data_IF_879270066250
#
_entry.id   IF_879270066250
#
_cell.length_a   1.000
_cell.length_b   1.000
_cell.length_c   1.000
_cell.angle_alpha   90.00
_cell.angle_beta   90.00
_cell.angle_gamma   90.00
#
_symmetry.space_group_name_H-M   'P 1'
#
loop_
_entity.id
_entity.type
_entity.pdbx_description
1 polymer ?
#
# COMPACT_ATOMS: atom_id res chain seq x y z
N UNK A 1 35.52 -0.64 7.56
CA UNK A 1 34.88 -0.91 8.56
C UNK A 1 33.61 -1.47 7.67
N UNK A 2 33.03 -2.93 6.96
CA UNK A 2 32.23 -3.60 6.40
C UNK A 2 31.39 -3.96 6.97
N UNK A 3 30.24 -3.86 7.43
CA UNK A 3 29.04 -4.80 8.14
C UNK A 3 28.07 -4.09 7.55
N UNK A 4 27.22 -4.64 6.57
CA UNK A 4 25.80 -4.30 6.07
C UNK A 4 25.65 -3.08 4.49
N UNK A 5 26.57 -3.53 4.02
CA UNK A 5 26.54 -3.41 2.16
C UNK A 5 25.21 -4.29 1.76
N UNK A 6 24.47 -4.00 1.14
CA UNK A 6 23.36 -4.63 0.77
C UNK A 6 24.17 -5.79 -0.69
N UNK A 7 23.93 -6.41 -1.04
CA UNK A 7 24.30 -7.37 -2.71
C UNK A 7 23.16 -6.74 -3.42
N UNK A 8 23.81 -6.86 -4.43
CA UNK A 8 22.93 -5.98 -5.78
C UNK A 8 21.66 -6.91 -5.69
N UNK A 9 21.79 -8.51 -5.36
CA UNK A 9 20.73 -9.18 -5.32
C UNK A 9 20.14 -9.05 -4.18
N UNK A 10 19.93 -8.61 -3.22
CA UNK A 10 19.05 -8.89 -1.96
C UNK A 10 18.48 -7.26 -2.00
N UNK A 11 18.90 -6.37 -2.86
CA UNK A 11 18.47 -4.76 -3.17
C UNK A 11 17.44 -4.97 -3.99
N UNK A 12 17.80 -5.43 -5.37
CA UNK A 12 17.07 -5.61 -6.45
C UNK A 12 15.55 -6.02 -5.64
N UNK A 13 16.12 -7.19 -4.78
CA UNK A 13 14.35 -8.37 -4.43
C UNK A 13 13.86 -7.45 -3.27
N UNK A 14 14.55 -6.66 -2.47
CA UNK A 14 14.27 -5.34 -1.82
C UNK A 14 12.92 -4.56 -2.55
N UNK A 15 13.22 -4.19 -4.01
CA UNK A 15 12.30 -2.93 -4.27
C UNK A 15 11.59 -3.41 -4.88
N UNK A 16 12.12 -5.28 -5.93
CA UNK A 16 10.64 -5.71 -6.50
C UNK A 16 9.47 -6.38 -5.26
N UNK A 17 10.21 -6.25 -4.52
CA UNK A 17 8.70 -7.14 -3.11
C UNK A 17 8.23 -5.83 -2.49
N UNK A 18 8.85 -4.45 -2.84
CA UNK A 18 8.21 -3.27 -1.82
C UNK A 18 7.03 -3.25 -2.86
N UNK A 19 6.99 -3.14 -4.56
CA UNK A 19 6.12 -2.69 -5.63
C UNK A 19 5.41 -4.00 -5.99
N UNK A 20 5.68 -5.13 -5.75
CA UNK A 20 4.95 -5.93 -5.80
C UNK A 20 3.73 -5.88 -4.34
N UNK A 21 4.17 -5.80 -3.51
CA UNK A 21 3.47 -5.60 -2.55
C UNK A 21 2.23 -4.22 -2.62
N UNK A 22 2.85 -2.96 -3.42
CA UNK A 22 2.22 -1.96 -3.39
C UNK A 22 0.88 -2.44 -4.60
N UNK A 23 1.45 -3.11 -5.44
CA UNK A 23 0.96 -3.50 -6.88
C UNK A 23 -0.30 -4.50 -6.58
N UNK A 24 -0.14 -5.24 -5.59
CA UNK A 24 -1.11 -6.32 -5.10
C UNK A 24 -2.07 -5.55 -4.01
N UNK A 25 -1.84 -4.44 -3.42
CA UNK A 25 -2.29 -4.23 -2.55
C UNK A 25 -3.57 -3.24 -3.20
N UNK A 26 -3.09 -2.83 -4.09
CA UNK A 26 -3.73 -1.69 -5.13
C UNK A 26 -4.65 -2.42 -5.78
N UNK A 27 -4.98 -3.53 -6.11
CA UNK A 27 -5.74 -4.18 -6.89
C UNK A 27 -6.85 -5.36 -5.92
N UNK A 28 -6.24 -4.75 -4.75
CA UNK A 28 -7.13 -5.61 -3.76
C UNK A 28 -8.30 -4.63 -2.93
N UNK A 29 -7.75 -2.69 -2.82
CA UNK A 29 -8.07 -1.77 -2.44
C UNK A 29 -8.97 -1.34 -4.32
N UNK A 30 -9.04 -1.70 -5.11
CA UNK A 30 -9.73 -1.33 -6.67
C UNK A 30 -11.15 -2.72 -6.51
N UNK A 31 -10.58 -3.99 -6.26
CA UNK A 31 -11.95 -4.80 -6.19
C UNK A 31 -12.89 -4.57 -5.08
N UNK A 32 -12.21 -3.98 -3.75
CA UNK A 32 -13.41 -4.13 -2.53
C UNK A 32 -13.91 -2.47 -2.64
N UNK A 33 -13.45 -0.94 -3.18
CA UNK A 33 -14.00 -0.15 -3.37
C UNK A 33 -15.24 -0.15 -4.40
N UNK A 34 -14.54 -0.33 -6.15
CA UNK A 34 -15.99 -0.99 -6.72
C UNK A 34 -17.06 -2.26 -6.65
N UNK A 35 -16.99 -2.97 -4.86
CA UNK A 35 -17.48 -4.13 -4.54
C UNK A 35 -17.68 -5.16 -5.95
N UNK A 36 -16.66 -5.28 -6.64
CA UNK A 36 -16.32 -6.33 -7.71
C UNK A 36 -16.01 -7.65 -7.50
N UNK A 37 -17.71 -8.48 -8.11
CA UNK A 37 -18.12 -9.55 -7.31
C UNK A 37 -17.68 -10.69 -8.46
N UNK A 38 -18.28 -10.46 -9.81
CA UNK A 38 -18.05 -11.08 -11.29
C UNK A 38 -16.30 -11.33 -11.44
N UNK A 39 -16.35 -12.51 -11.82
CA UNK A 39 -14.80 -12.76 -12.05
C UNK A 39 -14.03 -12.26 -12.50
N UNK A 40 -15.12 -12.56 -13.84
CA UNK A 40 -14.46 -12.16 -15.06
C UNK A 40 -13.82 -10.41 -14.73
N UNK A 41 -14.81 -9.77 -14.46
CA UNK A 41 -14.81 -8.32 -14.11
C UNK A 41 -13.14 -8.20 -13.26
N UNK A 42 -13.21 -9.17 -12.10
CA UNK A 42 -12.02 -9.22 -11.47
C UNK A 42 -10.51 -9.11 -12.07
N UNK A 43 -10.68 -10.15 -13.10
CA UNK A 43 -9.86 -10.21 -13.85
C UNK A 43 -8.90 -9.15 -14.93
N UNK A 44 -10.16 -8.78 -15.56
CA UNK A 44 -10.23 -7.55 -16.00
C UNK A 44 -9.74 -5.92 -15.65
N UNK A 45 -10.31 -5.91 -13.85
CA UNK A 45 -9.33 -4.68 -13.15
C UNK A 45 -7.75 -5.21 -12.46
N UNK A 46 -7.72 -6.51 -12.63
CA UNK A 46 -6.56 -6.56 -11.90
C UNK A 46 -4.89 -6.50 -13.22
N UNK A 47 -5.82 -7.34 -14.09
CA UNK A 47 -4.81 -7.60 -15.44
C UNK A 47 -3.77 -6.22 -15.81
N UNK A 48 -4.49 -5.08 -16.07
CA UNK A 48 -3.74 -4.20 -16.01
C UNK A 48 -2.45 -3.55 -14.84
N UNK A 49 -2.82 -3.31 -13.72
CA UNK A 49 -2.11 -3.51 -12.88
C UNK A 49 -1.24 -4.22 -12.41
N UNK A 50 -1.31 -5.78 -12.41
CA UNK A 50 0.01 -6.88 -12.92
C UNK A 50 0.66 -6.74 -14.14
N UNK A 51 0.22 -6.13 -15.09
CA UNK A 51 1.13 -5.61 -16.02
C UNK A 51 2.22 -4.86 -15.98
N UNK A 52 1.39 -3.55 -15.58
CA UNK A 52 2.11 -2.76 -15.32
C UNK A 52 3.12 -3.10 -14.03
N UNK A 53 2.63 -3.43 -12.75
CA UNK A 53 3.97 -3.80 -11.60
C UNK A 53 4.65 -4.70 -12.31
N UNK A 54 4.68 -6.26 -13.40
CA UNK A 54 5.30 -6.56 -13.82
C UNK A 54 6.19 -6.25 -14.73
N UNK A 55 6.08 -5.19 -15.21
CA UNK A 55 6.93 -4.64 -16.38
C UNK A 55 7.97 -3.30 -15.68
N UNK A 56 7.43 -2.91 -14.59
CA UNK A 56 8.36 -1.91 -13.61
C UNK A 56 9.44 -2.85 -13.16
N UNK A 57 8.60 -4.41 -12.56
CA UNK A 57 9.72 -5.13 -11.61
C UNK A 57 10.86 -5.47 -12.59
N UNK A 58 10.53 -5.69 -14.14
CA UNK A 58 11.54 -6.38 -14.79
C UNK A 58 12.12 -5.09 -14.90
N UNK A 59 12.26 -3.90 -15.34
CA UNK A 59 12.63 -2.66 -15.77
C UNK A 59 13.72 -2.62 -14.77
N UNK A 60 13.32 -2.67 -13.58
CA UNK A 60 14.09 -2.64 -12.27
C UNK A 60 15.51 -3.65 -12.07
N UNK A 61 14.80 -5.06 -12.36
CA UNK A 61 15.90 -6.06 -12.54
C UNK A 61 16.92 -5.88 -13.61
N UNK A 62 16.44 -6.12 -14.78
CA UNK A 62 17.03 -6.28 -16.36
C UNK A 62 17.49 -4.80 -17.11
N UNK A 63 16.96 -3.56 -16.82
CA UNK A 63 17.67 -2.92 -17.44
C UNK A 63 18.59 -1.70 -16.26
N UNK A 64 17.65 -1.18 -15.80
CA UNK A 64 18.41 0.30 -14.74
C UNK A 64 17.90 0.19 -13.04
N UNK A 65 18.35 0.30 -12.38
CA UNK A 65 17.76 0.16 -10.66
C UNK A 65 17.92 1.18 -10.39
N UNK A 66 16.77 2.76 -11.01
CA UNK A 66 16.65 3.74 -10.47
C UNK A 66 15.94 4.14 -9.37
N UNK A 67 16.49 4.47 -8.44
CA UNK A 67 15.96 4.37 -7.14
C UNK A 67 14.67 5.94 -6.90
N UNK A 68 15.19 6.76 -7.78
CA UNK A 68 13.93 7.60 -7.85
C UNK A 68 12.81 7.31 -8.59
N UNK A 69 13.38 6.98 -9.79
CA UNK A 69 12.03 6.28 -10.60
C UNK A 69 11.16 5.38 -9.66
N UNK A 70 11.79 4.43 -8.97
CA UNK A 70 11.26 3.33 -8.79
C UNK A 70 10.17 4.07 -7.11
N UNK A 71 10.89 5.08 -6.14
CA UNK A 71 10.20 5.60 -5.34
C UNK A 71 8.73 6.42 -5.96
N UNK A 72 9.33 7.29 -7.14
CA UNK A 72 8.03 8.16 -7.80
C UNK A 72 6.85 7.05 -7.69
N UNK A 73 6.95 5.65 -8.74
CA UNK A 73 6.58 4.85 -8.91
C UNK A 73 5.53 4.28 -7.41
N UNK A 74 5.97 3.73 -6.85
CA UNK A 74 5.67 3.56 -5.38
C UNK A 74 4.60 4.75 -4.84
N UNK A 75 5.34 5.97 -4.73
CA UNK A 75 4.72 7.13 -3.93
C UNK A 75 3.18 7.15 -4.40
N UNK A 76 3.44 7.18 -5.90
CA UNK A 76 2.02 7.01 -6.91
C UNK A 76 0.92 6.31 -6.74
N UNK A 77 1.37 4.60 -6.04
CA UNK A 77 0.69 3.61 -6.13
C UNK A 77 0.27 4.19 -4.82
N UNK A 78 1.03 4.18 -4.27
CA UNK A 78 0.29 4.41 -2.54
C UNK A 78 -0.57 5.75 -2.51
N UNK A 79 -0.43 7.19 -2.79
CA UNK A 79 -1.39 8.11 -3.49
C UNK A 79 -2.73 7.19 -3.63
N UNK A 80 -2.90 7.00 -5.00
CA UNK A 80 -3.57 5.90 -5.24
C UNK A 80 -4.73 5.10 -4.81
N UNK A 81 -3.76 4.62 -3.41
CA UNK A 81 -4.50 3.67 -2.58
C UNK A 81 -5.14 4.25 -1.31
N UNK A 82 -4.45 5.23 -1.31
CA UNK A 82 -5.29 6.20 -0.51
C UNK A 82 -6.24 7.04 -0.53
N UNK A 83 -6.39 7.61 -2.04
CA UNK A 83 -7.75 8.17 -2.43
C UNK A 83 -8.60 7.21 -2.28
N UNK A 84 -8.40 5.94 -3.08
CA UNK A 84 -9.32 4.74 -3.13
C UNK A 84 -10.04 4.30 -1.91
N UNK A 85 -9.08 4.26 -0.73
CA UNK A 85 -9.81 3.40 0.56
C UNK A 85 -10.30 5.06 1.33
N UNK A 86 -10.22 6.68 0.91
CA UNK A 86 -10.82 7.73 1.45
C UNK A 86 -12.37 7.49 0.94
N UNK A 87 -12.24 7.49 -0.04
CA UNK A 87 -13.61 7.30 -1.02
C UNK A 87 -14.52 6.53 -0.60
N UNK A 88 -13.86 5.34 -0.54
CA UNK A 88 -14.68 4.32 0.38
C UNK A 88 -14.89 4.20 1.60
N UNK A 89 -14.10 4.93 2.35
CA UNK A 89 -14.52 5.52 3.98
C UNK A 89 -16.12 6.41 4.08
N UNK A 90 -15.75 7.35 2.78
CA UNK A 90 -16.66 8.74 3.04
C UNK A 90 -18.24 7.72 2.51
N UNK A 91 -18.33 6.83 1.28
CA UNK A 91 -19.11 6.58 0.83
C UNK A 91 -19.97 5.23 1.75
N UNK A 92 -19.14 4.48 2.29
CA UNK A 92 -19.80 3.50 3.23
C UNK A 92 -20.01 3.49 4.75
N UNK A 93 -21.07 3.09 4.92
CA UNK A 93 -21.22 3.45 6.04
C UNK A 93 -20.90 1.77 7.08
N UNK A 94 -19.47 1.50 6.80
CA UNK A 94 -18.85 0.04 7.66
C UNK A 94 -18.96 0.68 8.99
N UNK A 95 -19.06 -0.09 10.33
CA UNK A 95 -18.82 0.25 11.32
C UNK A 95 -17.01 0.42 11.81
N UNK A 96 -16.36 -0.05 11.10
CA UNK A 96 -15.33 0.03 11.45
C UNK A 96 -14.16 1.05 10.42
N UNK A 97 -15.07 1.89 9.82
CA UNK A 97 -14.40 2.96 9.21
C UNK A 97 -13.62 4.14 9.57
N UNK A 98 -13.73 4.24 10.85
CA UNK A 98 -13.19 5.02 11.35
C UNK A 98 -11.48 4.96 11.68
N UNK A 99 -11.19 3.37 11.66
CA UNK A 99 -10.09 2.63 11.96
C UNK A 99 -9.57 3.04 10.23
N UNK A 100 -10.27 3.07 9.68
CA UNK A 100 -9.80 3.20 7.80
C UNK A 100 -9.28 5.09 7.49
N UNK A 101 -9.98 5.94 8.27
CA UNK A 101 -9.84 7.01 8.04
C UNK A 101 -8.51 7.98 9.00
N UNK A 102 -8.47 6.80 9.97
CA UNK A 102 -7.23 7.08 10.46
C UNK A 102 -5.89 6.98 10.04
N UNK A 103 -5.85 5.02 9.60
CA UNK A 103 -5.26 4.88 8.15
C UNK A 103 -4.53 5.80 7.32
N UNK A 104 -5.82 6.45 6.43
CA UNK A 104 -5.97 7.09 5.65
C UNK A 104 -5.20 8.23 5.53
N UNK A 105 -5.59 9.14 7.28
CA UNK A 105 -5.17 10.55 7.30
C UNK A 105 -3.25 10.06 7.87
N UNK A 106 -3.22 9.14 9.35
CA UNK A 106 -2.19 8.64 9.32
C UNK A 106 -0.97 8.73 8.00
N UNK A 107 -1.08 7.89 7.04
CA UNK A 107 -0.61 7.84 5.85
C UNK A 107 -0.26 8.72 5.07
N UNK A 108 -1.61 9.66 4.60
CA UNK A 108 -1.02 11.21 3.63
C UNK A 108 -0.19 11.61 4.53
N UNK A 109 -0.11 12.34 5.93
CA UNK A 109 0.71 12.15 7.45
C UNK A 109 2.39 11.89 6.96
N UNK A 110 2.17 10.93 7.10
CA UNK A 110 3.37 10.05 6.95
C UNK A 110 3.97 10.04 5.62
N UNK A 111 3.52 10.22 4.27
CA UNK A 111 4.11 10.51 3.00
C UNK A 111 4.51 12.24 2.89
N UNK A 112 3.80 13.29 3.51
CA UNK A 112 4.21 14.18 3.40
C UNK A 112 5.26 14.55 3.97
N UNK A 113 5.42 13.94 5.40
CA UNK A 113 7.03 14.35 6.42
C UNK A 113 7.95 13.81 5.15
N UNK A 114 7.66 12.26 4.34
CA UNK A 114 8.87 11.60 3.04
C UNK A 114 9.15 12.87 2.40
N UNK A 115 7.85 13.40 1.80
CA UNK A 115 8.31 14.35 0.85
C UNK A 115 9.23 15.86 1.51
N UNK A 116 8.98 16.13 2.75
CA UNK A 116 9.57 17.53 3.29
C UNK A 116 11.07 16.48 3.64
N UNK A 117 11.60 15.65 3.20
CA UNK A 117 13.08 15.09 3.34
C UNK A 117 13.89 16.62 4.19
N UNK A 118 13.62 16.12 5.84
CA UNK A 118 14.66 17.04 6.77
C UNK A 118 15.77 16.19 7.15
N UNK A 119 16.47 16.89 7.10
CA UNK A 119 18.12 15.85 8.00
C UNK A 119 17.70 15.91 8.80
N UNK A 120 18.54 14.56 9.63
CA UNK A 120 18.18 14.15 10.77
C UNK A 120 18.81 15.00 12.19
N UNK A 121 17.33 15.13 12.84
CA UNK A 121 17.48 16.02 13.98
C UNK A 121 18.65 14.89 15.09
N UNK A 122 19.66 15.92 15.46
CA UNK A 122 20.56 14.90 16.25
C UNK A 122 21.70 14.02 15.59
N UNK A 123 21.46 13.46 14.39
CA UNK A 123 21.74 12.09 13.64
C UNK A 123 21.08 11.33 14.22
N UNK A 124 20.11 11.12 14.82
CA UNK A 124 19.05 9.94 15.05
C UNK A 124 17.48 10.11 14.57
N UNK A 125 16.72 10.80 14.29
CA UNK A 125 15.55 10.71 13.67
C UNK A 125 15.36 11.90 12.49
N UNK A 126 15.53 10.99 11.08
CA UNK A 126 15.40 11.86 10.04
C UNK A 126 13.46 11.78 9.20
N UNK A 127 13.29 12.12 8.67
CA UNK A 127 11.61 12.39 8.03
C UNK A 127 11.52 10.51 7.34
N UNK A 128 12.34 9.93 7.12
CA UNK A 128 12.52 8.30 6.90
C UNK A 128 12.17 7.70 8.35
N UNK A 129 12.81 7.65 9.03
CA UNK A 129 12.69 7.17 10.45
C UNK A 129 11.33 7.35 10.83
N UNK A 130 10.61 8.28 10.84
CA UNK A 130 9.35 9.02 11.44
C UNK A 130 8.49 8.21 10.67
N UNK A 131 8.35 8.42 8.81
CA UNK A 131 7.79 7.73 8.25
C UNK A 131 7.68 5.91 9.00
N UNK A 132 8.67 5.24 9.09
CA UNK A 132 8.45 4.05 9.70
C UNK A 132 7.89 3.88 11.00
N UNK A 133 8.13 4.90 11.74
CA UNK A 133 7.65 4.93 13.33
C UNK A 133 5.98 4.98 13.14
N UNK A 134 5.56 5.56 11.73
CA UNK A 134 4.14 6.09 11.96
C UNK A 134 3.46 5.02 11.00
N UNK A 135 4.32 4.51 10.39
CA UNK A 135 3.27 3.35 9.30
C UNK A 135 3.39 2.08 10.23
N UNK A 136 4.37 1.57 11.12
CA UNK A 136 3.97 0.84 12.41
C UNK A 136 2.75 0.50 12.81
N UNK A 137 2.32 1.33 13.78
CA UNK A 137 0.95 1.21 14.35
C UNK A 137 -0.34 1.29 13.29
N UNK A 138 -0.22 2.66 12.37
CA UNK A 138 -0.99 2.15 11.42
C UNK A 138 -1.47 0.60 10.54
N UNK A 139 -0.44 0.23 10.29
CA UNK A 139 -0.57 -1.43 9.66
C UNK A 139 -1.12 -1.74 10.73
N UNK A 140 -0.64 -2.03 12.28
CA UNK A 140 -1.59 -2.59 12.90
C UNK A 140 -3.25 -2.24 12.63
N UNK A 141 -3.88 -1.21 12.83
CA UNK A 141 -4.69 -0.53 12.66
C UNK A 141 -5.08 -0.92 11.54
N UNK A 142 -4.65 -0.90 10.31
CA UNK A 142 -5.25 -1.37 8.71
C UNK A 142 -5.72 -3.03 9.18
N UNK A 143 -4.81 -4.25 10.05
CA UNK A 143 -5.18 -5.33 9.74
C UNK A 143 -5.98 -5.25 10.45
N UNK A 144 -6.30 -4.55 11.82
CA UNK A 144 -7.58 -5.09 12.36
C UNK A 144 -9.11 -4.13 11.62
N UNK A 145 -8.90 -3.44 10.63
CA UNK A 145 -9.84 -3.03 9.89
C UNK A 145 -9.76 -4.19 8.90
N UNK A 146 -9.22 -5.07 8.29
CA UNK A 146 -9.12 -6.21 7.39
C UNK A 146 -10.28 -7.04 7.92
N UNK A 147 -10.11 -7.48 9.12
CA UNK A 147 -10.78 -8.62 9.55
C UNK A 147 -12.13 -7.89 9.97
N UNK A 148 -11.89 -6.67 10.63
CA UNK A 148 -13.23 -6.82 10.43
C UNK A 148 -14.14 -6.56 9.47
N UNK A 149 -13.58 -6.11 8.40
CA UNK A 149 -14.40 -5.98 7.18
C UNK A 149 -14.60 -7.31 6.55
N UNK A 150 -13.93 -8.53 6.58
CA UNK A 150 -14.09 -10.21 6.51
C UNK A 150 -15.26 -10.43 7.42
N UNK A 151 -15.11 -10.29 8.35
CA UNK A 151 -16.25 -10.83 9.39
C UNK A 151 -17.60 -9.87 9.07
N UNK A 152 -17.80 -8.81 8.74
CA UNK A 152 -18.82 -8.28 8.36
C UNK A 152 -19.51 -8.60 7.31
N UNK A 153 -18.47 -8.56 6.08
CA UNK A 153 -19.20 -9.59 4.67
C UNK A 153 -19.61 -10.88 4.97
N UNK A 154 -19.14 -11.58 5.95
CA UNK A 154 -19.38 -13.41 5.86
C UNK A 154 -20.37 -13.55 7.06
N UNK A 155 -20.63 -12.32 8.05
CA UNK A 155 -22.08 -12.43 8.44
C UNK A 155 -23.24 -12.21 7.84
N UNK A 156 -23.07 -10.56 6.69
CA UNK A 156 -23.42 -10.92 6.08
C UNK A 156 -24.45 -11.54 4.78
N UNK A 157 -23.43 -12.20 4.39
CA UNK A 157 -23.69 -13.73 3.37
C UNK A 157 -24.19 -14.78 4.12
N UNK A 158 -24.15 -15.04 5.47
CA UNK A 158 -24.66 -15.95 6.19
C UNK A 158 -26.36 -15.79 6.14
N UNK A 159 -26.61 -14.23 6.23
CA UNK A 159 -27.68 -13.82 7.20
C UNK A 159 -28.49 -13.86 5.70
N UNK A 160 -27.87 -13.77 4.20
CA UNK A 160 -28.50 -14.00 3.27
C UNK A 160 -28.72 -15.62 2.45
N UNK A 161 -28.36 -15.88 2.92
CA UNK A 161 -28.42 -17.70 2.94
C UNK A 161 -29.50 -18.66 3.43
N UNK A 162 -29.86 -17.70 4.65
CA UNK A 162 -31.31 -18.05 5.58
C UNK A 162 -31.91 -17.13 4.76
#
# INVERSE_FOLDING_TARGET
>A
VTLFRDVDLTEKLDYSSAVALLGFSLILAVLRVFNVRDEAARVMAAAPILAFVTTHILYLNCYQLDYGWNMKVCMSMGMLQLVLWAVWAGVTRHPSRWKLWVVVIGGGLATLLELYDFPPYRGFVDAHALWHATTIPLTCLWWSFVRDDSEFRTTTLIKKAK
#
